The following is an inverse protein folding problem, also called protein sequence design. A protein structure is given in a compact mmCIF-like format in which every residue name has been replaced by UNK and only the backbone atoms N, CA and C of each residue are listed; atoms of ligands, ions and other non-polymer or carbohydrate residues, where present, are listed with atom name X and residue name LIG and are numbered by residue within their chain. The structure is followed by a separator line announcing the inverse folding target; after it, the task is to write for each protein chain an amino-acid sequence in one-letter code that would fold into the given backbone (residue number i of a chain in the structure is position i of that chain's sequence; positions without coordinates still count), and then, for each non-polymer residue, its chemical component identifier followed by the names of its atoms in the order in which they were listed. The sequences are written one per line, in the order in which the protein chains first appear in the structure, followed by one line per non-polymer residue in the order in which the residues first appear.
data_IF_349126024427
#
_entry.id   IF_349126024427
#
_cell.length_a   1.000
_cell.length_b   1.000
_cell.length_c   1.000
_cell.angle_alpha   90.00
_cell.angle_beta   90.00
_cell.angle_gamma   90.00
#
_symmetry.space_group_name_H-M   'P 1'
#
loop_
_entity.id
_entity.type
_entity.pdbx_description
1 polymer ?
#
# COMPACT_ATOMS: atom_id res chain seq x y z
N UNK A 1 3.86 -0.25 25.51
CA UNK A 1 3.48 0.20 24.41
C UNK A 1 3.79 0.90 23.46
N UNK A 2 3.33 -0.56 21.93
CA UNK A 2 3.85 -0.12 20.61
C UNK A 2 3.99 0.75 20.38
N UNK A 3 5.19 1.34 19.31
CA UNK A 3 5.34 2.44 18.77
C UNK A 3 4.52 2.83 17.86
N UNK A 4 4.23 4.11 17.42
CA UNK A 4 3.13 4.54 16.58
C UNK A 4 2.94 3.99 15.01
N UNK A 5 4.70 3.18 15.19
CA UNK A 5 5.17 3.12 13.52
C UNK A 5 4.73 1.04 13.42
N UNK A 6 4.88 0.30 14.41
CA UNK A 6 5.00 -0.93 14.88
C UNK A 6 3.20 -1.40 14.25
N UNK A 7 2.42 -0.20 15.12
CA UNK A 7 0.88 -0.64 15.28
C UNK A 7 0.52 -0.37 13.33
N UNK A 8 1.00 0.58 12.94
CA UNK A 8 0.82 0.88 11.31
C UNK A 8 1.36 0.04 10.73
N UNK A 9 2.19 -0.71 10.25
CA UNK A 9 2.78 -2.13 9.96
C UNK A 9 1.89 -2.98 9.95
N UNK A 10 1.18 -2.99 11.50
CA UNK A 10 0.66 -4.53 11.51
C UNK A 10 -0.82 -4.05 10.75
N UNK A 11 -0.99 -2.57 11.08
CA UNK A 11 -2.53 -2.18 9.90
C UNK A 11 -2.15 -2.38 8.93
N UNK A 12 -0.81 -2.11 8.16
CA UNK A 12 -0.64 -2.90 6.56
C UNK A 12 -1.14 -4.41 6.39
N UNK A 13 -0.48 -5.05 7.11
CA UNK A 13 -0.38 -6.20 6.97
C UNK A 13 -1.83 -6.76 7.36
N UNK A 14 -2.85 -6.33 7.78
CA UNK A 14 -4.00 -7.16 8.13
C UNK A 14 -4.76 -6.50 6.88
N UNK A 15 -4.64 -4.82 6.54
CA UNK A 15 -5.07 -4.45 5.37
C UNK A 15 -4.94 -5.43 3.96
N UNK A 16 -3.87 -5.78 3.94
CA UNK A 16 -3.21 -6.47 2.69
C UNK A 16 -3.78 -7.92 2.73
N UNK A 17 -3.74 -8.64 4.27
CA UNK A 17 -4.86 -9.95 3.83
C UNK A 17 -6.27 -9.65 4.00
N UNK A 18 -7.01 -8.64 4.13
CA UNK A 18 -8.28 -8.28 3.92
C UNK A 18 -7.90 -8.29 2.23
N UNK A 19 -7.02 -7.50 1.24
CA UNK A 19 -7.29 -7.42 0.19
C UNK A 19 -6.74 -8.48 -0.80
N UNK A 20 -6.43 -9.75 -0.02
CA UNK A 20 -5.83 -11.39 -0.56
C UNK A 20 -7.32 -12.11 -0.95
N UNK A 21 -8.53 -11.69 -0.05
CA UNK A 21 -9.43 -12.44 -0.28
C UNK A 21 -10.32 -12.17 -1.94
N UNK A 22 -9.80 -10.70 -2.63
CA UNK A 22 -10.21 -10.22 -3.63
C UNK A 22 -9.72 -11.06 -4.53
N UNK A 23 -8.63 -12.00 -4.80
CA UNK A 23 -7.75 -12.47 -5.65
C UNK A 23 -8.41 -13.57 -6.15
N UNK A 24 -9.01 -14.59 -5.46
CA UNK A 24 -10.46 -15.43 -6.46
C UNK A 24 -11.42 -15.19 -6.21
N UNK A 25 -11.87 -13.98 -6.25
CA UNK A 25 -13.17 -13.43 -6.05
C UNK A 25 -13.90 -13.03 -6.90
N UNK A 26 -15.10 -13.24 -7.11
CA UNK A 26 -16.05 -12.88 -8.38
C UNK A 26 -15.79 -11.26 -8.66
N UNK A 27 -15.93 -10.52 -9.18
CA UNK A 27 -16.04 -9.31 -9.16
C UNK A 27 -17.67 -8.77 -9.38
N UNK A 28 -17.89 -9.94 -9.85
CA UNK A 28 -19.93 -9.48 -10.33
C UNK A 28 -20.84 -9.64 -9.22
N UNK A 29 -20.07 -10.37 -7.95
CA UNK A 29 -20.64 -10.42 -6.76
C UNK A 29 -21.16 -9.67 -6.05
N UNK A 30 -21.99 -9.04 -5.26
CA UNK A 30 -22.47 -8.11 -4.60
C UNK A 30 -21.33 -8.06 -3.68
N UNK A 31 -20.84 -6.84 -3.22
CA UNK A 31 -20.19 -5.74 -2.48
C UNK A 31 -18.69 -6.24 -3.03
N UNK A 32 -18.20 -7.25 -4.19
CA UNK A 32 -16.48 -7.25 -4.37
C UNK A 32 -15.78 -6.32 -4.80
N UNK A 33 -16.36 -5.79 -5.81
CA UNK A 33 -15.76 -4.86 -6.40
C UNK A 33 -15.81 -3.42 -5.79
N UNK A 34 -16.57 -2.75 -4.72
CA UNK A 34 -16.63 -2.34 -3.52
C UNK A 34 -15.43 -2.28 -2.65
N UNK A 35 -15.59 -2.91 -2.19
CA UNK A 35 -14.86 -3.85 -1.05
C UNK A 35 -13.18 -3.98 -1.47
N UNK A 36 -13.30 -5.00 -2.95
CA UNK A 36 -11.67 -4.78 -3.27
C UNK A 36 -11.13 -3.59 -3.59
N UNK A 37 -11.78 -2.55 -3.79
CA UNK A 37 -11.16 -1.28 -4.23
C UNK A 37 -10.87 -0.34 -2.65
N UNK A 38 -12.00 -0.54 -1.86
CA UNK A 38 -12.19 0.18 -0.82
C UNK A 38 -10.75 -0.44 0.18
N UNK A 39 -10.18 -1.99 -0.08
CA UNK A 39 -9.05 -2.53 0.82
C UNK A 39 -7.69 -2.16 -0.07
N UNK A 40 -7.94 -2.13 -0.94
CA UNK A 40 -6.63 -1.63 -2.06
C UNK A 40 -6.77 -0.38 -1.64
N UNK A 41 -7.38 0.91 -1.95
CA UNK A 41 -6.91 2.34 -1.13
C UNK A 41 -5.96 2.92 -0.14
N UNK A 42 -7.07 1.57 0.85
CA UNK A 42 -6.90 1.41 2.27
C UNK A 42 -5.42 1.06 2.46
N UNK A 43 -5.23 -0.29 1.94
CA UNK A 43 -3.64 -1.37 1.76
C UNK A 43 -2.42 0.06 1.50
N UNK A 44 -2.93 0.57 -0.02
CA UNK A 44 -1.63 2.00 -0.54
C UNK A 44 -1.64 2.96 0.39
N UNK A 45 -2.47 3.12 1.45
CA UNK A 45 -2.63 4.66 1.82
C UNK A 45 -2.09 4.37 3.14
N UNK A 46 -1.62 2.80 3.88
CA UNK A 46 -1.14 2.61 5.01
C UNK A 46 0.39 2.55 4.56
N UNK A 47 0.54 1.69 3.74
CA UNK A 47 1.54 1.56 2.95
C UNK A 47 2.91 2.73 2.44
N UNK A 48 2.87 3.35 1.89
CA UNK A 48 3.04 4.47 1.70
C UNK A 48 3.78 5.23 3.25
N UNK A 49 2.55 5.41 4.39
CA UNK A 49 2.94 5.79 5.36
C UNK A 49 4.32 4.81 6.43
N UNK A 50 3.89 3.53 6.24
CA UNK A 50 5.18 2.31 6.39
C UNK A 50 6.26 3.00 5.94
N UNK A 51 6.74 2.72 4.35
CA UNK A 51 7.54 3.28 4.02
C UNK A 51 8.01 4.93 4.44
N UNK A 52 7.16 5.86 4.52
CA UNK A 52 7.68 7.55 5.17
C UNK A 52 8.35 6.77 6.62
N UNK A 53 8.04 6.09 7.57
CA UNK A 53 8.54 5.75 8.35
C UNK A 53 9.79 5.17 8.80
N UNK A 54 10.01 3.91 7.84
CA UNK A 54 10.94 3.71 7.65
C UNK A 54 12.39 4.77 7.10
N UNK A 55 12.05 5.31 6.46
CA UNK A 55 12.78 6.39 5.94
C UNK A 55 13.19 7.95 6.90
N UNK A 56 12.51 7.88 7.27
CA UNK A 56 12.34 9.00 8.60
C UNK A 56 13.14 8.57 10.01
N UNK A 57 12.65 7.03 10.13
CA UNK A 57 13.18 6.98 11.52
C UNK A 57 14.14 5.73 11.62
N UNK A 58 14.37 4.87 10.51
CA UNK A 58 15.80 4.28 10.18
C UNK A 58 16.67 4.58 9.52
N UNK A 59 16.28 5.65 7.83
CA UNK A 59 17.25 5.74 7.57
C UNK A 59 17.59 7.10 7.85
N UNK A 60 16.91 8.11 8.28
CA UNK A 60 17.08 9.30 8.97
C UNK A 60 16.71 10.58 7.41
N UNK A 61 16.54 10.17 6.63
CA UNK A 61 15.70 10.96 5.20
C UNK A 61 14.75 11.69 5.84
N UNK A 62 15.22 13.21 5.93
CA UNK A 62 13.93 14.09 6.20
C UNK A 62 13.78 15.16 4.99
N UNK A 63 14.74 15.20 4.09
CA UNK A 63 15.12 16.24 3.08
C UNK A 63 14.05 15.87 1.85
N UNK A 64 12.31 15.66 1.94
CA UNK A 64 11.59 15.48 1.24
C UNK A 64 10.25 15.94 1.69
N UNK A 65 9.14 16.52 0.65
CA UNK A 65 8.00 16.87 1.35
C UNK A 65 7.40 15.29 1.85
N UNK A 66 7.67 15.53 3.34
CA UNK A 66 7.03 14.01 4.40
C UNK A 66 5.64 14.11 4.45
N UNK A 67 5.13 14.78 4.02
CA UNK A 67 3.28 14.79 3.80
C UNK A 67 2.75 14.12 2.18
N UNK A 68 3.65 13.89 1.23
CA UNK A 68 3.03 13.61 -0.07
C UNK A 68 3.91 12.17 -0.26
N UNK A 69 2.68 11.35 -0.45
CA UNK A 69 2.76 10.30 -0.83
C UNK A 69 3.47 9.95 -2.05
N UNK A 70 3.40 10.90 -3.08
CA UNK A 70 4.49 10.68 -4.34
C UNK A 70 5.80 10.62 -3.92
N UNK A 71 6.15 11.89 -3.11
CA UNK A 71 7.93 12.06 -2.48
C UNK A 71 8.13 11.21 -1.82
N UNK A 72 7.77 10.38 -0.99
CA UNK A 72 7.68 9.50 -0.23
C UNK A 72 7.87 7.96 -0.92
N UNK A 73 7.37 7.72 -1.94
CA UNK A 73 7.22 6.70 -2.89
C UNK A 73 8.80 6.97 -4.18
N UNK A 74 9.14 8.09 -4.57
CA UNK A 74 10.08 8.33 -4.73
C UNK A 74 11.33 8.11 -3.76
N UNK A 75 11.23 8.60 -2.41
CA UNK A 75 12.58 8.47 -1.70
C UNK A 75 12.76 6.70 -1.35
N UNK A 76 11.23 5.74 -1.40
CA UNK A 76 11.48 4.69 -1.11
C UNK A 76 12.43 3.90 -2.19
N UNK A 77 11.89 4.17 -3.49
CA UNK A 77 13.06 3.79 -4.24
C UNK A 77 13.84 4.12 -4.51
N UNK A 78 14.52 5.20 -4.36
CA UNK A 78 15.88 5.58 -4.27
C UNK A 78 16.63 5.07 -3.29
N UNK A 79 16.11 4.23 -2.08
CA UNK A 79 16.66 4.10 -0.58
C UNK A 79 16.24 1.98 -0.87
N UNK A 80 15.83 2.16 -2.31
CA UNK A 80 15.74 0.57 -2.10
C UNK A 80 14.97 -0.38 -1.60
N UNK A 81 13.79 0.12 -0.88
CA UNK A 81 12.44 0.43 -0.31
C UNK A 81 11.46 -0.54 -0.99
N UNK A 82 11.44 -0.19 -1.88
CA UNK A 82 10.58 -0.56 -3.58
C UNK A 82 11.61 -0.78 -4.62
N UNK A 83 11.14 -1.84 -5.38
CA UNK A 83 12.40 -1.48 -6.87
C UNK A 83 11.27 -1.61 -7.99
N UNK A 84 9.89 -1.08 -8.05
CA UNK A 84 9.18 -0.78 -9.27
C UNK A 84 7.91 0.31 -9.18
N UNK A 85 8.51 0.77 -10.34
CA UNK A 85 7.74 2.30 -11.08
C UNK A 85 6.16 1.91 -10.91
N UNK A 86 5.23 0.62 -10.91
CA UNK A 86 4.51 0.62 -10.76
C UNK A 86 4.01 1.17 -9.43
N UNK A 87 4.32 1.29 -8.45
CA UNK A 87 3.94 2.14 -7.32
C UNK A 87 3.39 3.57 -7.36
N UNK A 88 4.15 4.40 -8.51
CA UNK A 88 3.12 5.95 -9.22
C UNK A 88 2.14 5.49 -10.00
N UNK A 89 2.16 4.23 -10.68
CA UNK A 89 0.95 4.28 -11.21
C UNK A 89 -0.54 3.79 -10.27
N UNK A 90 -0.30 2.91 -9.18
CA UNK A 90 -0.64 2.89 -8.01
C UNK A 90 -1.39 3.89 -7.57
N UNK A 91 -0.30 4.94 -7.23
CA UNK A 91 -0.87 6.92 -6.70
C UNK A 91 -1.54 7.01 -7.95
N UNK A 92 -1.72 7.06 -8.84
CA UNK A 92 -2.42 7.11 -10.11
C UNK A 92 -4.06 6.62 -9.83
N UNK A 93 -3.98 5.28 -9.94
CA UNK A 93 -5.08 4.67 -9.79
C UNK A 93 -6.19 5.13 -8.38
N UNK A 94 -4.99 5.16 -7.05
CA UNK A 94 -5.88 5.21 -6.03
C UNK A 94 -6.85 6.98 -6.15
N UNK A 95 -5.77 8.00 -6.94
CA UNK A 95 -6.26 8.98 -7.06
C UNK A 95 -7.39 9.20 -7.96
N UNK A 96 -7.79 8.22 -8.81
CA UNK A 96 -9.14 8.34 -9.56
C UNK A 96 -9.92 7.70 -9.20
N UNK A 97 -9.57 6.45 -8.55
CA UNK A 97 -10.36 6.01 -7.60
C UNK A 97 -11.36 6.50 -6.63
N UNK A 98 -11.13 7.71 -5.95
CA UNK A 98 -11.83 8.78 -5.37
C UNK A 98 -12.48 9.39 -5.80
N UNK A 99 -13.00 9.34 -7.04
CA UNK A 99 -13.62 10.29 -7.98
C UNK A 99 -14.44 9.36 -8.85
N UNK A 100 -14.29 7.68 -8.42
CA UNK A 100 -14.50 6.50 -9.34
C UNK A 100 -16.51 6.82 -8.91
N UNK A 101 -17.46 7.93 -8.80
CA UNK A 101 -18.60 7.50 -8.29
C UNK A 101 -19.89 6.61 -8.81
N UNK A 102 -19.26 6.06 -10.16
CA UNK A 102 -20.22 5.18 -10.73
C UNK A 102 -20.10 3.82 -10.39
N UNK A 103 -18.60 3.18 -10.45
CA UNK A 103 -17.73 1.91 -10.39
C UNK A 103 -17.08 1.72 -11.28
N UNK A 104 -17.57 2.18 -12.70
CA UNK A 104 -16.80 2.12 -14.03
C UNK A 104 -15.27 1.88 -14.09
N UNK A 105 -14.64 3.03 -13.64
CA UNK A 105 -13.00 3.33 -13.08
C UNK A 105 -12.56 1.89 -12.53
N UNK A 106 -13.36 1.36 -10.91
CA UNK A 106 -12.72 0.32 -10.21
C UNK A 106 -13.14 -0.93 -11.15
N UNK A 107 -14.47 -1.54 -12.08
CA UNK A 107 -14.37 -2.77 -12.67
C UNK A 107 -13.32 -2.70 -13.86
N UNK A 108 -12.61 -1.72 -14.23
CA UNK A 108 -11.27 -1.76 -15.35
C UNK A 108 -10.55 -2.11 -14.68
N UNK A 109 -10.25 -1.67 -13.39
CA UNK A 109 -8.46 -1.75 -11.85
C UNK A 109 -8.41 -3.14 -11.73
N UNK A 110 -9.89 -3.37 -11.23
CA UNK A 110 -9.99 -4.60 -10.46
C UNK A 110 -8.89 -5.78 -10.99
N UNK A 111 -8.97 -6.18 -11.75
CA UNK A 111 -7.74 -7.11 -12.53
C UNK A 111 -6.28 -6.84 -12.21
N UNK A 112 -5.79 -5.39 -12.64
CA UNK A 112 -5.13 -4.86 -11.85
C UNK A 112 -4.33 -5.04 -10.41
N UNK A 113 -5.64 -4.37 -10.08
CA UNK A 113 -5.62 -4.80 -8.25
C UNK A 113 -5.02 -5.82 -7.81
N UNK A 114 -5.54 -7.03 -8.58
CA UNK A 114 -5.43 -8.43 -7.69
C UNK A 114 -4.47 -8.84 -8.52
N UNK A 115 -3.80 -8.72 -9.61
CA UNK A 115 -2.54 -9.48 -10.75
C UNK A 115 -1.12 -8.72 -10.31
N UNK A 116 -1.76 -7.52 -10.06
CA UNK A 116 -0.54 -6.53 -10.25
C UNK A 116 0.05 -5.96 -9.08
N UNK A 117 -0.59 -5.28 -8.58
CA UNK A 117 -0.76 -4.37 -7.33
C UNK A 117 -0.57 -5.28 -5.83
N UNK A 118 -1.31 -6.38 -5.84
CA UNK A 118 -1.64 -7.42 -4.53
C UNK A 118 -0.09 -7.96 -4.44
N UNK A 119 0.35 -8.40 -5.41
CA UNK A 119 2.17 -8.99 -5.03
C UNK A 119 3.12 -7.99 -5.02
N UNK A 120 3.08 -6.62 -5.53
CA UNK A 120 3.84 -5.42 -5.09
C UNK A 120 3.66 -5.19 -3.48
N UNK A 121 2.68 -5.10 -2.74
CA UNK A 121 2.11 -5.03 -1.53
C UNK A 121 2.75 -6.19 -0.87
N UNK A 122 2.77 -7.79 -1.07
CA UNK A 122 3.30 -8.95 -0.77
C UNK A 122 4.99 -8.61 -0.62
N UNK A 123 5.74 -8.45 -1.62
CA UNK A 123 7.15 -7.99 -1.80
C UNK A 123 7.41 -6.65 -0.65
N UNK A 124 6.54 -5.98 -0.24
CA UNK A 124 6.87 -4.94 0.26
C UNK A 124 6.92 -5.31 1.66
N UNK A 125 5.49 -6.08 1.85
CA UNK A 125 5.37 -6.45 3.53
C UNK A 125 7.05 -7.50 3.55
N UNK A 126 7.24 -8.45 2.80
CA UNK A 126 8.32 -9.51 3.13
C UNK A 126 9.75 -8.67 3.11
N UNK A 127 9.92 -7.29 2.57
CA UNK A 127 11.21 -6.40 2.15
C UNK A 127 11.02 -5.62 3.84
N UNK A 128 9.76 -4.92 4.43
CA UNK A 128 9.47 -4.00 5.65
C UNK A 128 9.84 -5.40 6.47
N UNK A 129 10.25 -6.24 6.82
CA UNK A 129 9.43 -6.67 8.02
C UNK A 129 10.92 -6.83 8.86
N UNK A 130 12.12 -6.35 8.38
CA UNK A 130 13.12 -6.42 9.24
C UNK A 130 13.48 -5.57 10.01
N UNK A 131 12.48 -4.14 9.76
CA UNK A 131 12.64 -3.14 10.35
C UNK A 131 11.31 -2.77 11.50
N UNK A 132 10.91 -4.03 11.51
CA UNK A 132 9.47 -4.17 12.66
C UNK A 132 9.88 -5.15 14.12
N UNK A 133 10.91 -6.30 12.72
CA UNK A 133 11.29 -7.96 14.30
C UNK A 133 11.94 -7.02 15.23
N UNK A 134 12.37 -5.68 15.35
CA UNK A 134 13.86 -5.70 16.42
C UNK A 134 13.10 -4.83 17.68
N UNK A 135 11.58 -4.91 17.75
CA UNK A 135 10.74 -4.04 18.36
C UNK A 135 10.09 -5.29 19.54
N UNK A 136 11.01 -6.33 19.63
CA UNK A 136 10.62 -7.75 21.06
C UNK A 136 11.83 -8.14 21.38
N UNK A 137 12.39 -7.30 22.21
CA UNK A 137 13.62 -7.46 23.21
C UNK A 137 13.99 -6.72 24.18
#
# INVERSE_FOLDING_TARGET
MESKSINRYHSFCKSLQNLSKSVNADPDADFVLEGTVLNFNLTFDISWKVMKDILIKELGILDFAIGSPRETLKQAFMNGIIDNDEWMQMLRVRNQLAHDYDGTFAAEMFQNIIKVYYPLFEKLAERVEVYYKQSVG
#
